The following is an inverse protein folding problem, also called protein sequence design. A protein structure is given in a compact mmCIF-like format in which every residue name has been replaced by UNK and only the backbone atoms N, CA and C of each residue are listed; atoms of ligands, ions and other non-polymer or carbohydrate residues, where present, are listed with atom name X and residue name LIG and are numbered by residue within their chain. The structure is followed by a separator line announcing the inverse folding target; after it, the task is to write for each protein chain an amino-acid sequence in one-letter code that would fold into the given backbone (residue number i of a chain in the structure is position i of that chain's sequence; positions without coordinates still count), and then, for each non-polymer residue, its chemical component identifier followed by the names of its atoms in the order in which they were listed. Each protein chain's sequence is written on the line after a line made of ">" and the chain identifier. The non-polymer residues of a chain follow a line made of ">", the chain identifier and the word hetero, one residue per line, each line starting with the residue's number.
data_IF_783787563906
#
_entry.id   IF_783787563906
#
_cell.length_a   1.000
_cell.length_b   1.000
_cell.length_c   1.000
_cell.angle_alpha   90.00
_cell.angle_beta   90.00
_cell.angle_gamma   90.00
#
_symmetry.space_group_name_H-M   'P 1'
#
loop_
_entity.id
_entity.type
_entity.pdbx_description
1 polymer ?
#
# COMPACT_ATOMS: atom_id res chain seq x y z
N UNK A 1 24.83 10.57 -3.66
CA UNK A 1 23.93 11.01 -4.25
C UNK A 1 23.37 11.75 -2.88
N UNK A 2 22.37 12.83 -2.68
CA UNK A 2 21.24 12.98 -1.76
C UNK A 2 19.99 13.60 -2.03
N UNK A 3 18.85 13.33 -1.34
CA UNK A 3 17.86 13.71 -1.41
C UNK A 3 17.09 14.02 0.33
N UNK A 4 16.46 15.08 1.11
CA UNK A 4 15.82 15.46 2.21
C UNK A 4 14.58 15.30 1.72
N UNK A 5 13.83 14.33 2.83
CA UNK A 5 12.42 14.08 3.13
C UNK A 5 11.91 14.53 4.19
N UNK A 6 10.76 15.62 4.48
CA UNK A 6 9.88 15.52 5.65
C UNK A 6 8.99 14.57 6.63
N UNK A 7 8.92 13.53 5.30
CA UNK A 7 7.90 13.16 6.10
C UNK A 7 7.90 11.58 5.32
N UNK A 8 9.18 10.69 5.39
CA UNK A 8 9.92 9.62 5.44
C UNK A 8 9.03 8.73 6.10
N UNK A 9 8.69 8.80 7.70
CA UNK A 9 7.39 7.90 8.84
C UNK A 9 6.38 7.69 8.09
N UNK A 10 6.00 8.89 7.55
CA UNK A 10 4.41 8.74 6.75
C UNK A 10 4.32 7.46 5.42
N UNK A 11 5.73 7.72 4.39
CA UNK A 11 5.80 7.01 3.34
C UNK A 11 6.01 5.61 4.12
N UNK A 12 6.70 5.31 4.86
CA UNK A 12 7.35 3.86 5.50
C UNK A 12 5.87 3.43 6.10
N UNK A 13 4.76 4.19 7.33
CA UNK A 13 3.96 3.74 7.08
C UNK A 13 2.47 3.47 6.27
N UNK A 14 2.40 4.38 5.41
CA UNK A 14 1.67 4.33 4.15
C UNK A 14 2.10 2.55 3.57
N UNK A 15 3.28 2.21 3.26
CA UNK A 15 3.50 1.38 2.66
C UNK A 15 3.62 0.10 3.41
N UNK A 16 4.39 -0.09 4.50
CA UNK A 16 4.28 -1.60 4.87
C UNK A 16 3.44 -2.36 4.52
N UNK A 17 2.22 -2.20 5.21
CA UNK A 17 1.43 -3.17 5.27
C UNK A 17 0.84 -4.06 3.66
N UNK A 18 1.64 -3.27 2.32
CA UNK A 18 1.45 -4.01 1.32
C UNK A 18 3.05 -4.79 0.82
N UNK A 19 3.91 -4.77 1.72
CA UNK A 19 5.07 -5.67 1.97
C UNK A 19 4.81 -7.15 1.92
N UNK A 20 4.89 -7.88 0.72
CA UNK A 20 5.27 -9.61 0.65
C UNK A 20 5.53 -9.79 2.03
N UNK A 21 4.98 -11.12 2.06
CA UNK A 21 6.14 -11.98 3.24
C UNK A 21 6.22 -13.36 2.98
N UNK A 22 6.00 -13.19 1.61
CA UNK A 22 6.55 -14.57 0.44
C UNK A 22 7.41 -14.82 0.18
N UNK A 23 8.73 -15.80 0.92
CA UNK A 23 10.26 -15.43 0.49
C UNK A 23 10.79 -15.85 -0.39
N UNK A 24 9.99 -16.30 -1.25
CA UNK A 24 9.94 -16.99 -2.64
C UNK A 24 10.49 -15.93 -3.45
N UNK A 25 9.48 -14.94 -3.09
CA UNK A 25 10.18 -13.66 -3.77
C UNK A 25 10.87 -12.56 -3.00
N UNK A 26 11.97 -12.13 -3.25
CA UNK A 26 12.96 -11.33 -2.19
C UNK A 26 12.14 -9.99 -2.47
N UNK A 27 12.56 -9.91 -4.24
CA UNK A 27 12.25 -8.59 -4.67
C UNK A 27 11.31 -7.50 -3.61
N UNK A 28 9.83 -8.60 -3.48
CA UNK A 28 8.63 -7.85 -2.67
C UNK A 28 8.95 -7.82 -1.30
N UNK A 29 9.57 -8.12 -0.46
CA UNK A 29 10.67 -8.25 0.87
C UNK A 29 10.93 -7.10 1.18
N UNK A 30 10.26 -5.83 0.85
CA UNK A 30 10.25 -4.47 1.15
C UNK A 30 9.69 -3.19 0.22
N UNK A 31 9.99 -1.89 0.45
CA UNK A 31 9.99 -0.67 0.06
C UNK A 31 11.01 -0.64 -1.65
N UNK A 32 10.56 -0.44 -2.60
CA UNK A 32 11.24 -0.33 -3.30
C UNK A 32 11.31 1.48 -3.40
N UNK A 33 12.65 1.78 -3.75
CA UNK A 33 12.71 3.73 -4.22
C UNK A 33 13.06 3.63 -4.98
N UNK A 34 12.52 4.60 -6.20
CA UNK A 34 13.22 5.24 -7.29
C UNK A 34 13.21 6.68 -7.05
N UNK A 35 14.23 7.30 -7.27
CA UNK A 35 14.72 8.83 -7.31
C UNK A 35 14.67 9.09 -8.72
N UNK A 36 14.02 10.05 -9.45
CA UNK A 36 14.34 10.48 -10.74
C UNK A 36 14.20 11.73 -10.85
N UNK A 37 15.54 12.64 -10.29
CA UNK A 37 15.80 13.73 -10.02
C UNK A 37 14.89 14.65 -10.14
N UNK A 38 13.69 14.59 -10.33
CA UNK A 38 12.31 15.40 -9.90
C UNK A 38 11.47 15.22 -8.41
N UNK A 39 11.70 13.57 -8.33
CA UNK A 39 10.21 12.98 -7.76
C UNK A 39 11.29 11.64 -6.59
N UNK A 40 10.50 11.89 -5.91
CA UNK A 40 10.89 10.27 -5.10
C UNK A 40 9.56 9.66 -4.77
N UNK A 41 9.79 8.13 -5.84
CA UNK A 41 8.94 7.00 -5.70
C UNK A 41 9.26 6.06 -4.63
N UNK A 42 8.05 6.08 -4.21
CA UNK A 42 8.99 4.68 -3.34
C UNK A 42 7.00 3.41 -2.83
N UNK A 43 7.29 2.38 -3.10
CA UNK A 43 6.91 0.96 -3.60
C UNK A 43 6.26 0.11 -2.86
N UNK A 44 5.18 -0.63 -2.69
CA UNK A 44 5.62 -1.84 -2.39
C UNK A 44 4.30 -2.98 -2.70
N UNK A 45 4.19 -3.97 -2.27
CA UNK A 45 3.16 -4.80 -3.17
C UNK A 45 3.63 -6.23 -2.66
N UNK A 46 2.29 -7.05 -2.54
CA UNK A 46 2.76 -8.26 -2.55
C UNK A 46 1.72 -9.43 -3.44
N UNK A 47 1.73 -8.27 -4.49
CA UNK A 47 0.97 -9.03 -5.92
C UNK A 47 -0.70 -8.96 -5.68
N UNK A 48 -1.37 -8.91 -4.62
CA UNK A 48 -2.63 -8.43 -4.49
C UNK A 48 -2.89 -7.37 -3.78
N UNK A 49 -2.36 -6.79 -3.29
CA UNK A 49 -2.16 -5.45 -3.45
C UNK A 49 -0.69 -4.61 -3.82
N UNK A 50 -1.18 -3.26 -4.20
CA UNK A 50 0.20 -2.39 -4.54
C UNK A 50 0.11 -0.95 -4.59
N UNK A 51 1.28 -0.32 -3.50
CA UNK A 51 0.85 0.60 -2.94
C UNK A 51 2.12 1.88 -4.12
N UNK A 52 2.10 3.05 -3.99
CA UNK A 52 2.59 3.70 -4.60
C UNK A 52 2.62 5.20 -3.67
N UNK A 53 3.46 5.98 -3.16
CA UNK A 53 3.82 7.02 -2.84
C UNK A 53 4.57 8.20 -3.93
N UNK A 54 4.38 9.22 -4.29
CA UNK A 54 5.46 10.25 -5.05
C UNK A 54 5.63 11.53 -3.92
N UNK A 55 6.54 12.05 -3.98
CA UNK A 55 7.21 12.97 -3.05
C UNK A 55 8.04 13.87 -3.95
N UNK A 56 8.17 14.93 -3.73
CA UNK A 56 9.41 16.43 -4.37
C UNK A 56 10.51 16.03 -4.24
N UNK A 57 11.21 15.64 -5.29
CA UNK A 57 13.17 15.79 -4.60
C UNK A 57 13.73 16.20 -5.54
N UNK A 58 13.77 17.77 -5.80
CA UNK A 58 14.45 18.34 -6.80
C UNK A 58 15.74 18.15 -6.89
N UNK A 59 16.80 18.25 -7.90
CA UNK A 59 18.25 18.17 -7.98
C UNK A 59 19.34 16.97 -7.34
N UNK A 60 18.39 15.86 -7.67
CA UNK A 60 18.77 14.53 -6.97
C UNK A 60 19.26 14.01 -8.36
N UNK A 61 20.13 13.17 -8.28
CA UNK A 61 20.51 11.85 -9.47
C UNK A 61 19.39 10.65 -9.35
N UNK A 62 19.37 9.71 -10.30
CA UNK A 62 18.32 8.84 -10.65
C UNK A 62 19.01 7.81 -9.88
N UNK A 63 18.68 6.94 -9.10
CA UNK A 63 18.83 5.86 -8.37
C UNK A 63 18.00 5.42 -8.22
N UNK A 64 17.74 3.99 -7.91
CA UNK A 64 16.93 2.83 -7.37
C UNK A 64 17.38 2.12 -6.47
N UNK A 65 16.65 1.73 -5.23
CA UNK A 65 17.46 0.66 -3.98
C UNK A 65 16.02 -0.07 -3.83
N UNK A 66 16.31 -0.98 -2.75
CA UNK A 66 15.08 -1.56 -1.97
C UNK A 66 15.41 -1.15 -0.35
N UNK A 67 14.77 -1.33 0.40
CA UNK A 67 14.22 -1.42 1.60
C UNK A 67 14.02 -2.39 2.15
N UNK A 68 14.74 -3.77 3.18
CA UNK A 68 14.35 -4.74 3.35
C UNK A 68 13.70 -4.77 3.91
N UNK A 69 12.93 -5.76 4.68
CA UNK A 69 12.14 -5.36 5.70
C UNK A 69 12.98 -5.55 7.20
N UNK A 70 14.12 -6.12 6.98
CA UNK A 70 15.18 -5.46 8.53
C UNK A 70 15.38 -4.69 8.17
N UNK A 71 15.81 -3.74 7.25
CA UNK A 71 16.37 -2.50 7.13
C UNK A 71 15.21 -1.38 7.68
N UNK A 72 13.78 -2.15 7.01
CA UNK A 72 12.60 -1.33 8.24
C UNK A 72 12.52 -1.17 9.38
N UNK A 73 12.70 -2.19 10.22
CA UNK A 73 12.53 -2.34 11.36
C UNK A 73 13.78 -1.39 12.24
N UNK A 74 14.99 -1.54 11.60
CA UNK A 74 15.79 -0.49 11.76
C UNK A 74 15.80 0.81 11.86
N UNK A 75 14.72 1.64 10.51
CA UNK A 75 15.02 2.78 10.33
C UNK A 75 14.04 3.05 11.27
N UNK A 76 12.96 2.46 11.90
CA UNK A 76 11.96 3.31 13.01
C UNK A 76 12.98 3.11 14.20
N UNK A 77 13.79 3.53 14.06
CA UNK A 77 14.77 3.75 15.58
C UNK A 77 15.54 5.00 15.25
N UNK A 78 14.95 5.15 14.00
CA UNK A 78 15.63 6.90 13.30
C UNK A 78 14.45 8.14 13.59
N UNK A 79 13.37 7.39 13.28
CA UNK A 79 12.33 8.06 13.09
C UNK A 79 12.17 8.89 14.96
N UNK A 80 11.72 10.24 14.47
CA UNK A 80 11.69 11.02 15.94
C UNK A 80 10.43 10.61 16.39
N UNK A 81 10.44 10.13 17.88
CA UNK A 81 9.20 9.93 18.99
C UNK A 81 8.22 11.12 19.35
N UNK A 82 8.91 12.49 18.28
CA UNK A 82 7.69 13.54 18.75
C UNK A 82 7.13 13.89 17.20
N UNK A 83 6.24 14.49 17.25
CA UNK A 83 5.26 15.04 16.24
C UNK A 83 5.72 16.16 15.57
N UNK A 84 7.03 16.45 15.72
CA UNK A 84 7.48 17.25 14.43
C UNK A 84 8.21 16.43 13.57
N UNK A 85 8.00 17.05 12.29
CA UNK A 85 8.97 16.70 10.89
C UNK A 85 10.13 16.79 11.18
N UNK A 86 11.32 15.91 10.80
CA UNK A 86 12.61 15.91 11.19
C UNK A 86 12.76 15.62 9.31
N UNK A 87 13.38 16.55 9.14
CA UNK A 87 14.41 16.20 7.90
C UNK A 87 15.49 15.18 7.65
N UNK A 88 15.35 14.18 7.04
CA UNK A 88 15.37 13.08 6.78
C UNK A 88 16.37 13.09 5.04
N UNK A 89 17.75 12.90 5.63
CA UNK A 89 18.10 12.78 4.16
C UNK A 89 18.54 11.64 3.54
N UNK A 90 18.38 11.03 3.02
CA UNK A 90 18.54 10.18 1.88
C UNK A 90 19.84 10.02 1.18
N UNK A 91 21.06 9.84 1.37
CA UNK A 91 22.53 9.51 0.55
C UNK A 91 22.69 8.35 0.15
N UNK A 92 22.73 8.03 -1.33
CA UNK A 92 23.01 6.86 -1.94
C UNK A 92 24.14 6.97 -2.63
N UNK A 93 25.18 5.59 -2.27
CA UNK A 93 26.01 5.51 -2.83
C UNK A 93 26.08 4.33 -3.97
N UNK A 94 26.05 4.79 -5.12
CA UNK A 94 26.39 3.45 -6.56
C UNK A 94 27.06 2.33 -5.93
N UNK A 95 26.58 1.06 -6.47
CA UNK A 95 27.67 -0.53 -6.19
C UNK A 95 29.24 0.00 -7.32
N UNK A 96 29.73 -0.39 -6.17
CA UNK A 96 31.87 0.09 -6.89
C UNK A 96 32.07 -1.80 -7.33
N UNK A 97 31.96 -2.07 -8.58
CA UNK A 97 32.59 -3.69 -8.97
C UNK A 97 31.47 -4.30 -7.98
N UNK A 98 32.91 -5.66 -7.90
CA UNK A 98 32.30 -6.84 -7.46
C UNK A 98 32.34 -6.87 -5.84
N UNK A 99 33.05 -5.88 -5.13
CA UNK A 99 33.05 -5.67 -4.08
C UNK A 99 32.45 -5.18 -2.96
N UNK A 100 30.98 -4.38 -3.89
CA UNK A 100 30.12 -3.73 -3.14
C UNK A 100 28.86 -4.07 -4.99
N UNK A 101 28.32 -4.84 -4.72
CA UNK A 101 27.56 -5.19 -5.92
C UNK A 101 26.34 -4.86 -5.67
N UNK A 102 26.01 -4.28 -4.41
CA UNK A 102 24.55 -3.82 -3.85
C UNK A 102 24.64 -2.31 -3.53
N UNK A 103 25.67 -1.69 -3.99
CA UNK A 103 25.46 -0.41 -3.52
C UNK A 103 24.81 -0.10 -2.05
N UNK A 104 24.86 0.93 -1.44
CA UNK A 104 24.62 1.72 -0.28
C UNK A 104 23.48 2.58 0.12
N UNK A 105 22.40 2.52 0.74
CA UNK A 105 21.27 4.13 1.30
C UNK A 105 21.98 3.94 2.71
N UNK A 106 22.70 5.55 2.95
CA UNK A 106 22.07 6.27 4.45
C UNK A 106 21.11 7.43 4.03
N UNK A 107 20.32 7.00 5.65
CA UNK A 107 19.50 7.43 5.67
C UNK A 107 19.73 8.04 7.27
N UNK A 108 20.25 9.60 7.24
CA UNK A 108 20.33 10.07 8.57
C UNK A 108 19.23 11.88 8.80
N UNK A 109 19.08 11.66 10.27
CA UNK A 109 18.81 12.83 10.78
C UNK A 109 19.63 14.24 10.82
N UNK A 110 21.26 13.87 10.36
CA UNK A 110 21.92 14.97 11.23
C UNK A 110 22.41 14.82 12.26
N UNK A 111 22.09 13.79 13.17
CA UNK A 111 22.74 13.33 14.24
C UNK A 111 23.10 11.91 14.21
N UNK A 112 21.70 11.12 13.77
CA UNK A 112 21.71 9.40 13.79
C UNK A 112 22.19 9.50 11.96
N UNK A 113 22.58 8.67 12.08
CA UNK A 113 22.48 7.82 10.51
C UNK A 113 22.71 6.05 10.50
N UNK A 114 21.85 5.72 9.68
CA UNK A 114 21.62 4.15 9.48
C UNK A 114 21.85 3.96 7.96
N UNK A 115 23.11 3.30 7.80
CA UNK A 115 23.66 2.55 6.67
C UNK A 115 22.56 1.32 6.29
N UNK A 116 22.79 1.18 5.27
CA UNK A 116 21.98 -0.30 4.71
C UNK A 116 22.49 -0.47 3.51
N UNK A 117 22.31 -1.69 3.03
CA UNK A 117 22.10 -2.20 1.62
C UNK A 117 21.30 -1.37 0.78
N UNK A 118 21.47 -0.83 -0.03
CA UNK A 118 20.97 -0.46 -1.21
C UNK A 118 19.73 -1.46 -2.42
N UNK A 119 20.32 -2.74 -1.96
CA UNK A 119 20.09 -3.67 -2.58
C UNK A 119 19.71 -3.56 -4.42
N UNK A 120 20.59 -2.89 -4.93
CA UNK A 120 20.69 -2.60 -6.32
C UNK A 120 20.49 -3.58 -7.27
N UNK A 121 20.53 -5.02 -6.93
CA UNK A 121 20.49 -6.22 -8.19
C UNK A 121 19.25 -6.71 -7.99
N UNK A 122 18.42 -6.59 -6.77
CA UNK A 122 17.54 -7.41 -6.19
C UNK A 122 16.23 -5.60 -7.28
N UNK A 123 16.63 -4.37 -6.68
CA UNK A 123 15.77 -3.34 -7.09
C UNK A 123 15.71 -2.81 -8.73
N UNK A 124 16.82 -3.76 -9.70
CA UNK A 124 16.70 -3.55 -11.01
C UNK A 124 15.70 -4.53 -11.07
N UNK A 125 14.99 -5.44 -10.38
CA UNK A 125 14.28 -6.43 -10.79
C UNK A 125 13.09 -6.35 -10.21
N UNK A 126 12.58 -4.99 -9.71
CA UNK A 126 11.28 -4.52 -9.36
C UNK A 126 10.08 -4.59 -10.13
N UNK A 127 9.02 -5.26 -9.48
CA UNK A 127 8.07 -5.04 -11.03
C UNK A 127 7.82 -3.61 -11.70
N UNK A 128 7.80 -3.43 -12.90
CA UNK A 128 7.25 -2.44 -13.85
C UNK A 128 6.17 -1.88 -13.49
N UNK A 129 6.14 -0.91 -12.38
CA UNK A 129 4.68 -0.38 -11.87
C UNK A 129 3.92 0.78 -13.11
N UNK A 130 4.90 1.73 -13.56
CA UNK A 130 4.51 2.84 -14.38
C UNK A 130 3.12 2.09 -15.27
N UNK A 131 3.67 1.12 -16.09
CA UNK A 131 2.47 0.82 -16.71
C UNK A 131 0.90 0.51 -16.21
N UNK A 132 1.24 -0.59 -15.26
CA UNK A 132 0.18 -0.56 -14.48
C UNK A 132 -0.74 0.33 -13.57
N UNK A 133 -0.25 1.25 -13.33
CA UNK A 133 -0.89 2.63 -12.60
C UNK A 133 -1.67 3.83 -13.96
N UNK A 134 -0.49 3.39 -14.98
CA UNK A 134 -1.15 4.45 -15.78
C UNK A 134 -2.40 3.93 -16.71
N UNK A 135 -2.19 2.46 -16.36
CA UNK A 135 -3.78 1.97 -17.28
C UNK A 135 -4.76 2.24 -16.42
N UNK A 136 -4.62 2.03 -15.24
CA UNK A 136 -5.87 2.17 -14.09
C UNK A 136 -6.41 3.39 -13.50
N UNK A 137 -5.36 4.38 -13.65
CA UNK A 137 -5.58 5.77 -13.89
C UNK A 137 -6.75 6.83 -15.26
N UNK A 138 -6.23 5.69 -16.35
CA UNK A 138 -6.26 6.20 -17.75
C UNK A 138 -8.55 5.85 -17.57
N UNK A 139 -8.57 4.75 -17.41
CA UNK A 139 -9.53 3.63 -17.35
C UNK A 139 -10.48 3.88 -16.21
N UNK A 140 -11.77 4.09 -17.46
CA UNK A 140 -13.27 4.80 -16.77
C UNK A 140 -13.88 3.78 -15.63
N UNK A 141 -14.41 4.56 -14.62
CA UNK A 141 -15.51 3.66 -13.66
C UNK A 141 -16.29 3.04 -14.61
N UNK A 142 -16.16 1.21 -14.15
CA UNK A 142 -17.39 0.49 -14.70
C UNK A 142 -17.53 -0.40 -13.99
N UNK A 143 -17.93 -0.32 -12.75
CA UNK A 143 -18.46 -1.35 -12.05
C UNK A 143 -19.76 -1.91 -12.17
N UNK A 144 -20.08 -2.42 -12.91
CA UNK A 144 -21.54 -2.80 -13.47
C UNK A 144 -22.05 -3.65 -12.41
N UNK A 145 -20.96 -4.81 -12.07
CA UNK A 145 -21.45 -6.02 -10.90
C UNK A 145 -20.61 -6.22 -9.67
N UNK A 146 -21.39 -6.92 -8.73
CA UNK A 146 -20.21 -7.23 -7.79
C UNK A 146 -19.10 -7.63 -7.74
N UNK A 147 -18.21 -6.27 -6.85
CA UNK A 147 -17.07 -6.89 -6.90
C UNK A 147 -16.78 -7.51 -5.39
N UNK A 148 -15.52 -8.32 -5.31
CA UNK A 148 -15.65 -9.27 -4.09
C UNK A 148 -14.32 -9.05 -3.61
N UNK A 149 -14.04 -8.14 -2.58
CA UNK A 149 -12.69 -7.68 -1.82
C UNK A 149 -12.16 -8.49 -0.80
N UNK A 150 -11.24 -9.21 -0.71
CA UNK A 150 -10.29 -9.51 1.14
C UNK A 150 -10.64 -8.64 1.84
N UNK A 151 -11.40 -9.09 3.23
CA UNK A 151 -11.09 -7.72 4.40
C UNK A 151 -10.06 -7.31 4.89
N UNK A 152 -8.97 -8.33 4.68
CA UNK A 152 -7.91 -8.07 5.39
C UNK A 152 -7.08 -7.26 4.54
N UNK A 153 -6.44 -7.34 3.04
CA UNK A 153 -6.12 -6.48 1.96
C UNK A 153 -7.14 -4.87 1.95
N UNK A 154 -8.33 -5.04 2.07
CA UNK A 154 -9.20 -3.82 2.31
C UNK A 154 -8.77 -2.78 3.61
N UNK A 155 -8.63 -3.80 4.92
CA UNK A 155 -8.11 -2.94 6.69
C UNK A 155 -6.78 -2.38 6.18
N UNK A 156 -5.77 -2.52 4.88
CA UNK A 156 -4.31 -1.95 4.48
C UNK A 156 -4.48 -0.21 3.98
N UNK A 157 -5.35 -0.36 3.86
CA UNK A 157 -5.79 1.41 2.49
C UNK A 157 -6.48 2.30 4.32
N UNK A 158 -6.71 1.92 5.12
CA UNK A 158 -6.25 2.67 6.54
C UNK A 158 -5.22 3.34 7.18
N UNK A 159 -4.13 2.69 6.37
CA UNK A 159 -3.20 3.75 5.94
C UNK A 159 -2.57 4.11 5.28
N UNK A 160 -3.33 5.18 4.20
CA UNK A 160 -3.18 5.61 2.94
C UNK A 160 -3.03 6.86 3.13
N UNK A 161 -4.15 7.32 3.88
CA UNK A 161 -4.35 8.99 4.28
C UNK A 161 -3.40 9.25 5.16
N UNK A 162 -2.95 10.23 4.64
CA UNK A 162 -1.64 11.10 5.63
C UNK A 162 -2.12 12.12 6.50
N UNK A 163 -3.26 12.52 6.17
CA UNK A 163 -4.20 13.23 6.90
C UNK A 163 -5.21 12.74 7.84
N UNK A 164 -5.88 13.07 9.12
CA UNK A 164 -6.88 11.88 9.87
C UNK A 164 -8.45 12.17 9.45
N UNK A 165 -8.82 13.36 8.02
CA UNK A 165 -9.71 13.35 7.50
C UNK A 165 -9.97 12.99 5.87
N UNK A 166 -8.61 12.72 5.22
CA UNK A 166 -8.36 12.93 3.71
C UNK A 166 -9.02 11.38 3.37
N UNK A 167 -10.16 11.56 2.14
CA UNK A 167 -10.81 10.42 1.98
C UNK A 167 -10.24 9.76 0.75
N UNK A 168 -10.88 8.99 0.94
CA UNK A 168 -10.19 7.74 -0.34
C UNK A 168 -11.04 7.42 -1.52
N UNK A 169 -10.52 8.20 -2.51
CA UNK A 169 -11.29 8.35 -4.01
C UNK A 169 -10.79 6.21 -4.63
N UNK A 170 -12.04 5.52 -4.84
CA UNK A 170 -12.35 4.15 -4.68
C UNK A 170 -12.52 3.90 -6.12
N UNK A 171 -11.98 3.10 -7.46
CA UNK A 171 -12.70 2.91 -8.41
C UNK A 171 -12.62 1.96 -9.40
N UNK A 172 -13.03 0.78 -10.08
CA UNK A 172 -12.34 -0.09 -10.79
C UNK A 172 -12.87 0.14 -12.40
N UNK A 173 -12.08 -0.52 -13.22
CA UNK A 173 -13.25 -0.55 -14.72
C UNK A 173 -13.74 -2.20 -15.13
N UNK A 174 -14.09 -2.42 -13.63
CA UNK A 174 -14.97 -3.92 -13.83
C UNK A 174 -14.25 -4.44 -12.64
N UNK A 175 -15.52 -5.49 -11.97
CA UNK A 175 -15.71 -6.91 -11.39
C UNK A 175 -14.22 -7.59 -11.26
N UNK A 176 -13.34 -7.87 -12.62
CA UNK A 176 -12.48 -8.71 -12.77
C UNK A 176 -11.04 -7.23 -12.66
N UNK A 177 -11.30 -6.24 -12.99
CA UNK A 177 -10.09 -5.51 -12.78
C UNK A 177 -9.96 -5.09 -11.64
N UNK A 178 -8.33 -4.31 -11.59
CA UNK A 178 -7.96 -4.04 -10.26
C UNK A 178 -8.36 -2.36 -9.48
N UNK A 179 -8.83 -2.60 -8.54
CA UNK A 179 -9.71 -1.33 -7.46
C UNK A 179 -8.60 -0.56 -7.63
N UNK A 180 -8.53 0.91 -8.22
CA UNK A 180 -7.62 1.80 -7.83
C UNK A 180 -8.33 2.38 -7.06
N UNK A 181 -6.91 2.93 -5.65
CA UNK A 181 -7.42 4.18 -4.39
C UNK A 181 -6.16 4.86 -4.52
N UNK A 182 -6.82 5.99 -4.17
CA UNK A 182 -6.26 7.31 -3.79
C UNK A 182 -6.78 8.04 -2.77
N UNK A 183 -5.54 8.36 -1.93
CA UNK A 183 -5.46 8.99 -1.01
C UNK A 183 -4.55 10.69 -1.33
N UNK A 184 -4.92 11.61 -1.72
CA UNK A 184 -4.72 13.18 -1.92
C UNK A 184 -3.99 12.87 -3.66
N UNK A 185 -2.65 14.15 -3.60
CA UNK A 185 -2.48 13.60 -4.65
C UNK A 185 -0.93 12.99 -4.84
N UNK A 186 -0.32 12.32 -3.78
CA UNK A 186 0.69 11.62 -2.93
C UNK A 186 0.80 10.05 -2.85
N UNK A 187 -0.45 9.89 -2.96
CA UNK A 187 -0.52 8.28 -2.81
C UNK A 187 -1.30 7.55 -3.85
N UNK A 188 -1.13 6.60 -4.40
CA UNK A 188 -2.13 5.48 -5.40
C UNK A 188 -1.84 3.96 -4.33
N UNK A 189 -3.08 3.59 -4.76
CA UNK A 189 -3.17 1.91 -4.80
C UNK A 189 -3.94 1.24 -5.14
N UNK A 190 -3.42 0.01 -5.94
CA UNK A 190 -4.28 -0.92 -6.74
C UNK A 190 -4.47 -2.36 -5.77
N UNK A 191 -5.34 -2.89 -5.74
CA UNK A 191 -6.36 -4.14 -4.99
C UNK A 191 -6.79 -4.48 -6.09
N UNK A 192 -6.34 -6.00 -5.96
CA UNK A 192 -7.01 -7.13 -6.88
C UNK A 192 -8.22 -7.49 -6.34
N UNK A 193 -9.28 -7.64 -7.24
CA UNK A 193 -10.59 -8.49 -6.84
C UNK A 193 -10.03 -10.25 -6.62
N UNK A 194 -11.20 -10.44 -5.32
CA UNK A 194 -11.24 -11.94 -5.41
C UNK A 194 -12.22 -12.36 -6.77
N UNK A 195 -11.31 -13.36 -7.67
CA UNK A 195 -11.96 -14.22 -8.59
C UNK A 195 -12.96 -15.23 -7.69
N UNK A 196 -14.04 -15.29 -8.80
CA UNK A 196 -14.85 -16.42 -8.21
C UNK A 196 -15.01 -17.82 -8.56
N UNK A 197 -14.32 -17.87 -9.54
CA UNK A 197 -13.98 -19.21 -9.90
C UNK A 197 -12.68 -19.76 -9.18
N UNK A 198 -12.53 -20.13 -7.92
CA UNK A 198 -12.41 -21.40 -7.34
C UNK A 198 -13.75 -22.36 -6.80
N UNK A 199 -14.01 -23.28 -7.29
CA UNK A 199 -14.40 -24.39 -7.12
C UNK A 199 -15.28 -24.18 -5.00
N UNK A 200 -16.65 -23.40 -5.86
CA UNK A 200 -17.73 -23.31 -4.52
C UNK A 200 -18.43 -24.66 -4.06
N UNK A 201 -18.04 -25.26 -3.06
CA UNK A 201 -19.02 -26.15 -2.48
C UNK A 201 -20.50 -25.36 -2.56
N UNK A 202 -21.36 -26.48 -3.09
CA UNK A 202 -22.40 -25.78 -3.41
C UNK A 202 -23.26 -24.46 -2.05
N UNK A 203 -23.24 -25.35 -1.07
CA UNK A 203 -23.70 -24.28 0.61
C UNK A 203 -22.99 -22.79 0.43
N UNK A 204 -21.99 -22.56 -0.08
CA UNK A 204 -20.66 -21.24 -0.48
C UNK A 204 -21.37 -20.70 -1.26
N UNK A 205 -21.87 -20.68 -2.08
CA UNK A 205 -22.63 -19.83 -3.61
C UNK A 205 -23.55 -18.98 -3.06
N UNK A 206 -24.78 -19.80 -2.45
CA UNK A 206 -26.04 -19.22 -1.96
C UNK A 206 -25.77 -18.04 -1.14
N UNK A 207 -24.41 -17.89 -0.11
CA UNK A 207 -24.63 -16.70 0.81
C UNK A 207 -23.52 -15.46 0.21
N UNK A 208 -23.63 -15.57 -1.03
CA UNK A 208 -22.85 -14.22 -1.82
C UNK A 208 -23.77 -13.82 -2.87
N UNK A 209 -25.33 -14.73 -3.50
CA UNK A 209 -25.54 -14.06 -4.18
C UNK A 209 -26.68 -12.99 -3.76
N UNK A 210 -26.46 -12.14 -4.66
CA UNK A 210 -27.10 -10.66 -3.99
C UNK A 210 -28.61 -10.75 -4.30
N UNK A 211 -29.44 -11.70 -4.80
CA UNK A 211 -30.79 -11.64 -4.77
C UNK A 211 -30.96 -12.60 -3.56
N UNK A 212 -30.20 -13.70 -2.98
CA UNK A 212 -30.44 -14.57 -2.08
C UNK A 212 -30.45 -13.40 -1.01
N UNK A 213 -29.57 -12.68 -0.88
CA UNK A 213 -28.92 -11.77 0.31
C UNK A 213 -30.22 -10.82 0.55
N UNK A 214 -30.80 -10.54 -0.86
CA UNK A 214 -31.98 -9.06 -0.90
C UNK A 214 -33.16 -9.85 -0.08
N UNK A 215 -33.53 -10.64 -0.92
CA UNK A 215 -34.37 -11.88 -0.04
C UNK A 215 -34.73 -12.05 1.40
N UNK A 216 -33.51 -12.26 1.41
CA UNK A 216 -33.19 -13.00 3.61
C UNK A 216 -33.27 -11.41 4.19
N UNK A 217 -32.79 -10.48 3.67
CA UNK A 217 -32.40 -8.86 4.40
C UNK A 217 -33.89 -8.28 4.36
N UNK A 218 -34.38 -8.32 3.67
CA UNK A 218 -35.86 -7.64 2.99
C UNK A 218 -37.07 -8.50 4.11
N UNK A 219 -36.97 -9.54 4.25
CA UNK A 219 -37.99 -10.08 5.22
C UNK A 219 -37.85 -10.05 6.38
N UNK A 220 -36.26 -9.52 6.96
CA UNK A 220 -35.72 -9.49 8.34
C UNK A 220 -36.12 -8.06 8.58
N UNK A 221 -35.88 -7.08 7.40
CA UNK A 221 -36.15 -5.44 7.29
C UNK A 221 -37.42 -5.31 7.79
N UNK A 222 -38.34 -6.07 6.88
CA UNK A 222 -39.54 -5.31 7.01
C UNK A 222 -40.73 -6.29 7.92
N UNK A 223 -39.78 -7.01 8.53
CA UNK A 223 -41.00 -8.05 9.52
C UNK A 223 -41.01 -7.15 10.54
N UNK A 224 -42.40 -6.66 11.06
CA UNK A 224 -42.80 -5.76 12.41
C UNK A 224 -41.75 -6.41 13.55
N UNK A 225 -40.94 -5.57 14.41
CA UNK A 225 -40.22 -6.03 15.60
C UNK A 225 -41.47 -6.48 16.52
N UNK A 226 -41.47 -7.93 17.10
CA UNK A 226 -42.63 -7.84 18.10
C UNK A 226 -41.99 -7.22 19.27
N UNK A 227 -42.20 -6.70 19.63
CA UNK A 227 -41.10 -6.04 20.87
C UNK A 227 -41.84 -6.58 22.19
N UNK A 228 -41.21 -7.44 22.38
CA UNK A 228 -41.65 -8.42 24.40
C UNK A 228 -41.32 -6.93 24.69
N UNK A 229 -42.50 -6.58 25.67
CA UNK A 229 -42.50 -5.98 26.77
C UNK A 229 -41.37 -6.06 27.90
N UNK A 230 -40.01 -5.20 27.35
CA UNK A 230 -38.78 -5.50 28.50
C UNK A 230 -39.86 -4.65 30.03
N UNK A 231 -40.64 -4.68 30.31
CA UNK A 231 -40.25 -4.04 32.04
C UNK A 231 -39.38 -3.54 32.50
N UNK A 232 -38.36 -2.46 32.16
CA UNK A 232 -37.51 -2.19 32.70
C UNK A 232 -37.70 -2.00 33.91
N UNK A 233 -37.40 -2.95 35.44
CA UNK A 233 -37.21 -2.25 36.26
C UNK A 233 -36.16 -1.40 36.59
N UNK A 234 -36.54 -0.18 36.92
CA UNK A 234 -35.92 1.02 38.10
C UNK A 234 -35.24 0.39 38.76
N UNK A 235 -33.96 0.63 39.10
CA UNK A 235 -33.07 0.56 40.26
C UNK A 235 -32.01 1.60 40.35
#
# INVERSE_FOLDING_TARGET
>A
MSLTLTDLPTVVSQLTPHISTDETLPVLHGIYLEATGTHLFACATDRYTFALTRREATDTATWQAILSRSDLAALRALFPTRRRPADLTLTYEAPAGDSDPDGHLTIGDGHRALRVSANAPLASLFPKWRPLFAGALAAEPQLTDEAHLNAAYLARWAKAPSERYEPLTVWSAGPGKPFLVAAGHGFLGLQMPVHRDDKPSAPTADRQDRAALRTTWTDTLNSPATVPERHLKAA
#
